data_IF_234138215448
#
_entry.id   IF_234138215448
#
_cell.length_a   1.000
_cell.length_b   1.000
_cell.length_c   1.000
_cell.angle_alpha   90.00
_cell.angle_beta   90.00
_cell.angle_gamma   90.00
#
_symmetry.space_group_name_H-M   'P 1'
#
loop_
_entity.id
_entity.type
_entity.pdbx_description
1 polymer ?
#
# COMPACT_ATOMS: atom_id res chain seq x y z
N UNK A 1 -20.79 -37.27 23.64
CA UNK A 1 -19.47 -38.07 23.06
C UNK A 1 -18.50 -36.98 23.14
N UNK A 2 -17.51 -36.29 23.78
CA UNK A 2 -16.73 -34.89 23.33
C UNK A 2 -16.57 -34.87 21.80
N UNK A 3 -16.90 -33.49 21.86
CA UNK A 3 -17.16 -32.81 20.40
C UNK A 3 -15.96 -32.69 19.59
N UNK A 4 -16.40 -32.98 18.32
CA UNK A 4 -14.64 -33.13 17.41
C UNK A 4 -13.79 -31.71 17.68
N UNK A 5 -14.05 -30.92 18.26
CA UNK A 5 -13.16 -29.74 18.84
C UNK A 5 -12.46 -29.99 20.37
N UNK A 6 -12.83 -30.53 21.22
CA UNK A 6 -12.33 -31.04 22.35
C UNK A 6 -11.08 -32.10 21.94
N UNK A 7 -11.61 -32.71 20.68
CA UNK A 7 -10.75 -33.88 20.72
C UNK A 7 -9.20 -33.21 20.01
N UNK A 8 -9.65 -32.19 19.19
CA UNK A 8 -8.62 -31.21 18.60
C UNK A 8 -7.44 -30.99 19.51
N UNK A 9 -8.43 -30.08 20.61
CA UNK A 9 -7.98 -29.26 21.34
C UNK A 9 -7.08 -30.53 22.48
N UNK A 10 -7.42 -31.61 22.88
CA UNK A 10 -6.47 -32.02 23.39
C UNK A 10 -5.21 -32.91 22.91
N UNK A 11 -5.57 -33.50 21.22
CA UNK A 11 -4.40 -34.07 20.33
C UNK A 11 -3.49 -32.42 20.72
N UNK A 12 -3.78 -31.46 20.10
CA UNK A 12 -3.23 -29.78 20.11
C UNK A 12 -2.17 -29.71 21.67
N UNK A 13 -2.63 -30.39 22.42
CA UNK A 13 -1.96 -30.08 23.67
C UNK A 13 -1.03 -31.40 23.66
N UNK A 14 -1.34 -32.07 23.00
CA UNK A 14 -0.20 -33.48 23.01
C UNK A 14 0.60 -32.98 21.94
N UNK A 15 0.29 -32.38 20.99
CA UNK A 15 1.41 -31.92 19.92
C UNK A 15 2.65 -31.16 20.27
N UNK A 16 2.10 -30.19 21.14
CA UNK A 16 2.70 -29.01 21.96
C UNK A 16 3.82 -29.25 22.61
N UNK A 17 3.61 -30.39 23.90
CA UNK A 17 4.27 -31.34 24.51
C UNK A 17 5.45 -31.36 24.20
N UNK A 18 5.35 -32.70 23.01
CA UNK A 18 6.13 -33.30 22.25
C UNK A 18 6.96 -31.46 21.14
N UNK A 19 6.77 -30.75 20.83
CA UNK A 19 7.60 -29.68 20.85
C UNK A 19 9.22 -29.33 20.68
N UNK A 20 9.92 -29.03 20.01
CA UNK A 20 11.19 -29.23 20.49
C UNK A 20 12.03 -27.89 20.96
N UNK A 21 12.82 -28.30 22.39
CA UNK A 21 13.21 -27.33 23.07
C UNK A 21 14.53 -26.58 22.47
N UNK A 22 15.27 -26.88 21.56
CA UNK A 22 16.68 -26.60 20.55
C UNK A 22 15.79 -26.28 19.80
N UNK A 23 16.22 -24.75 19.31
CA UNK A 23 16.11 -23.92 18.38
C UNK A 23 16.65 -24.90 16.64
N UNK A 24 17.77 -25.82 16.93
CA UNK A 24 18.51 -26.38 15.73
C UNK A 24 17.62 -27.62 15.50
N UNK A 25 16.37 -27.54 16.01
CA UNK A 25 15.12 -28.83 16.09
C UNK A 25 14.02 -28.50 15.46
N UNK A 26 13.66 -26.99 15.74
CA UNK A 26 12.74 -25.86 15.56
C UNK A 26 11.91 -26.22 14.15
N UNK A 27 12.48 -27.06 12.63
CA UNK A 27 12.41 -27.62 11.40
C UNK A 27 10.97 -28.45 11.72
N UNK A 28 11.01 -29.08 12.68
CA UNK A 28 10.82 -30.45 12.89
C UNK A 28 9.22 -29.88 13.27
N UNK A 29 8.77 -29.07 13.72
CA UNK A 29 7.30 -28.07 14.19
C UNK A 29 6.83 -27.93 13.15
N UNK A 30 7.16 -27.85 11.75
CA UNK A 30 6.43 -27.69 10.39
C UNK A 30 5.56 -28.85 10.34
N UNK A 31 6.53 -30.13 10.30
CA UNK A 31 5.91 -31.23 10.24
C UNK A 31 4.86 -31.80 11.44
N UNK A 32 5.09 -31.01 12.40
CA UNK A 32 3.89 -32.13 13.23
C UNK A 32 2.55 -31.03 13.15
N UNK A 33 2.66 -29.70 12.82
CA UNK A 33 1.52 -29.30 12.42
C UNK A 33 0.54 -29.31 11.29
N UNK A 34 1.66 -29.73 10.59
CA UNK A 34 1.29 -30.18 9.19
C UNK A 34 0.03 -31.59 9.26
N UNK A 35 0.63 -32.78 9.92
CA UNK A 35 -0.01 -33.91 10.74
C UNK A 35 -0.82 -33.58 11.27
N UNK A 36 -1.13 -32.61 12.00
CA UNK A 36 -2.29 -32.16 13.34
C UNK A 36 -3.33 -31.80 12.07
N UNK A 37 -2.91 -30.89 11.34
CA UNK A 37 -4.12 -30.43 10.02
C UNK A 37 -4.55 -31.88 9.39
N UNK A 38 -3.87 -32.71 8.74
CA UNK A 38 -4.42 -33.85 8.42
C UNK A 38 -5.56 -34.21 9.14
N UNK A 39 -5.09 -34.31 10.14
CA UNK A 39 -5.98 -35.25 11.53
C UNK A 39 -7.16 -34.39 12.23
N UNK A 40 -7.14 -33.01 11.55
CA UNK A 40 -8.01 -31.85 12.28
C UNK A 40 -8.45 -31.08 11.18
N UNK A 41 -9.03 -31.35 9.74
CA UNK A 41 -9.05 -30.55 8.68
C UNK A 41 -9.73 -29.45 8.76
N UNK A 42 -10.82 -29.34 10.16
CA UNK A 42 -12.02 -28.43 10.75
C UNK A 42 -11.28 -27.78 11.62
N UNK A 43 -10.17 -27.64 12.06
CA UNK A 43 -9.65 -26.77 13.68
C UNK A 43 -9.31 -25.47 12.99
N UNK A 44 -8.68 -25.24 11.69
CA UNK A 44 -7.98 -24.24 11.52
C UNK A 44 -7.12 -24.18 12.14
N UNK A 45 -6.48 -24.70 12.24
CA UNK A 45 -4.97 -25.01 13.35
C UNK A 45 -3.49 -23.80 12.55
N UNK A 46 -3.08 -23.13 13.51
CA UNK A 46 -2.57 -22.17 13.18
C UNK A 46 -0.67 -22.31 14.29
N UNK A 47 0.49 -22.55 13.30
CA UNK A 47 1.22 -23.02 15.09
C UNK A 47 2.38 -21.52 14.67
N UNK A 48 2.30 -20.65 15.81
CA UNK A 48 3.09 -19.56 15.91
C UNK A 48 4.73 -20.16 16.65
N UNK A 49 5.83 -19.37 16.33
CA UNK A 49 6.70 -19.98 16.68
C UNK A 49 7.41 -18.75 17.34
N UNK A 50 7.52 -18.21 18.82
CA UNK A 50 8.19 -17.27 18.93
C UNK A 50 9.60 -16.89 19.45
N UNK A 51 10.51 -15.99 19.40
CA UNK A 51 12.29 -15.89 20.25
C UNK A 51 12.42 -14.59 20.07
N UNK A 52 12.22 -14.49 21.40
CA UNK A 52 12.26 -13.36 21.56
C UNK A 52 14.08 -12.88 21.29
N UNK A 53 14.19 -11.17 21.02
CA UNK A 53 15.59 -11.26 20.71
C UNK A 53 16.57 -11.06 21.52
N UNK A 54 17.85 -12.07 21.85
CA UNK A 54 18.82 -12.02 22.69
C UNK A 54 18.49 -13.31 23.41
N UNK A 55 16.88 -14.21 23.78
CA UNK A 55 16.97 -15.36 24.53
C UNK A 55 16.39 -16.38 23.33
N UNK A 56 17.13 -17.69 24.09
CA UNK A 56 17.83 -19.07 23.24
C UNK A 56 16.23 -19.57 23.99
N UNK A 57 15.45 -19.30 24.62
CA UNK A 57 13.83 -19.25 24.65
C UNK A 57 13.03 -19.62 23.48
N UNK A 58 12.12 -21.05 23.48
CA UNK A 58 10.97 -20.71 22.43
C UNK A 58 9.73 -21.14 23.07
N UNK A 59 8.80 -19.98 22.50
CA UNK A 59 7.65 -19.82 22.81
C UNK A 59 7.05 -20.31 21.46
N UNK A 60 5.79 -21.60 21.71
CA UNK A 60 5.05 -21.98 20.82
C UNK A 60 3.49 -21.93 21.35
N UNK A 61 2.90 -21.10 19.90
CA UNK A 61 1.21 -20.24 19.95
C UNK A 61 0.49 -21.86 19.24
N UNK A 62 -0.22 -22.35 19.80
CA UNK A 62 -1.07 -23.20 18.77
C UNK A 62 -2.47 -22.41 18.71
N UNK A 63 -3.11 -21.69 17.59
CA UNK A 63 -4.18 -21.36 17.79
C UNK A 63 -5.30 -22.13 17.11
N UNK A 64 -6.47 -22.16 16.98
CA UNK A 64 -7.34 -23.22 16.30
C UNK A 64 -8.82 -22.71 16.51
N UNK A 65 -9.35 -22.65 15.44
CA UNK A 65 -10.88 -21.93 15.28
C UNK A 65 -11.69 -22.72 16.11
N UNK A 66 -12.84 -22.03 16.79
CA UNK A 66 -13.57 -22.34 17.34
C UNK A 66 -14.96 -22.35 16.93
N UNK A 67 -16.03 -23.66 17.11
CA UNK A 67 -17.31 -23.80 16.41
C UNK A 67 -17.81 -23.40 16.47
N UNK A 68 -18.26 -22.07 17.45
CA UNK A 68 -19.08 -21.08 17.80
C UNK A 68 -18.70 -19.58 16.90
N UNK A 69 -17.52 -19.57 16.46
CA UNK A 69 -16.32 -18.00 16.06
C UNK A 69 -15.52 -18.04 17.33
N UNK A 70 -14.49 -17.54 17.00
CA UNK A 70 -13.53 -16.71 17.81
C UNK A 70 -12.37 -17.96 17.66
N UNK A 71 -11.10 -17.91 18.22
CA UNK A 71 -10.26 -18.62 18.32
C UNK A 71 -9.43 -18.83 19.89
N UNK A 72 -9.22 -20.46 20.07
CA UNK A 72 -8.76 -20.64 21.13
C UNK A 72 -7.07 -20.73 21.09
N UNK A 73 -6.25 -19.82 21.35
CA UNK A 73 -4.92 -20.08 21.70
C UNK A 73 -4.53 -20.83 22.92
N UNK A 74 -3.32 -21.50 22.78
CA UNK A 74 -2.45 -22.86 23.51
C UNK A 74 -1.17 -22.20 23.39
N UNK A 75 -0.76 -21.09 24.19
CA UNK A 75 0.89 -21.06 24.79
C UNK A 75 1.85 -22.42 25.31
N UNK A 76 2.90 -22.73 25.28
CA UNK A 76 3.76 -23.44 25.37
C UNK A 76 5.26 -23.22 25.37
N UNK A 77 5.84 -22.85 26.29
CA UNK A 77 7.13 -22.66 26.94
C UNK A 77 8.00 -23.68 27.44
N UNK A 78 8.59 -24.59 26.65
CA UNK A 78 9.48 -25.71 26.57
C UNK A 78 10.38 -25.82 27.92
N UNK A 79 11.26 -24.47 28.35
CA UNK A 79 11.87 -23.70 28.59
C UNK A 79 11.31 -23.34 30.49
N UNK A 80 10.28 -22.88 30.50
CA UNK A 80 10.15 -22.34 31.19
C UNK A 80 9.00 -22.78 32.80
N UNK A 81 9.24 -24.37 32.47
CA UNK A 81 8.37 -25.28 33.47
C UNK A 81 7.14 -24.80 33.65
N UNK A 82 6.42 -23.98 33.23
CA UNK A 82 4.39 -23.70 32.93
C UNK A 82 4.41 -24.44 31.74
N UNK A 83 3.26 -24.97 31.60
CA UNK A 83 3.04 -25.76 30.78
C UNK A 83 2.62 -25.17 29.30
N UNK A 84 1.44 -24.34 29.95
CA UNK A 84 0.60 -23.23 28.70
C UNK A 84 -0.15 -22.46 29.44
N UNK A 85 -0.55 -21.16 28.97
CA UNK A 85 -2.04 -20.68 29.23
C UNK A 85 -2.43 -20.89 27.99
N UNK A 86 -3.97 -21.22 28.27
CA UNK A 86 -5.52 -21.12 27.31
C UNK A 86 -5.88 -20.33 27.46
N UNK A 87 -5.94 -19.30 26.04
CA UNK A 87 -7.21 -18.12 25.75
C UNK A 87 -8.20 -18.21 25.15
N UNK A 88 -9.36 -17.70 25.26
CA UNK A 88 -10.44 -17.69 24.04
C UNK A 88 -10.26 -16.22 23.84
N UNK A 89 -10.59 -15.88 22.45
CA UNK A 89 -10.45 -14.73 22.14
C UNK A 89 -11.23 -14.17 20.79
N UNK A 90 -12.21 -13.42 20.36
CA UNK A 90 -13.51 -13.50 19.57
C UNK A 90 -12.60 -13.10 18.44
N UNK A 91 -10.91 -12.16 18.65
CA UNK A 91 -10.61 -11.64 17.22
C UNK A 91 -8.88 -11.49 17.64
N UNK A 92 -8.27 -11.58 18.91
CA UNK A 92 -7.05 -11.65 18.99
C UNK A 92 -6.47 -12.69 18.42
N UNK A 93 -6.89 -13.87 18.99
CA UNK A 93 -6.19 -15.18 18.82
C UNK A 93 -6.16 -15.59 17.05
N UNK A 94 -7.28 -14.79 16.62
CA UNK A 94 -7.69 -15.49 15.01
C UNK A 94 -6.48 -14.90 14.12
N UNK A 95 -5.43 -13.88 14.78
CA UNK A 95 -4.64 -13.83 13.53
C UNK A 95 -4.87 -12.82 12.40
N UNK A 96 -5.90 -12.08 13.11
CA UNK A 96 -6.91 -10.74 12.31
C UNK A 96 -6.73 -9.60 12.93
N UNK A 97 -6.22 -8.70 11.20
CA UNK A 97 -6.04 -7.32 11.55
C UNK A 97 -7.13 -6.83 11.74
N UNK A 98 -8.14 -7.19 10.90
CA UNK A 98 -9.58 -5.95 10.83
C UNK A 98 -10.51 -6.84 9.35
N UNK A 99 -11.57 -6.51 9.84
CA UNK A 99 -13.05 -6.48 9.31
C UNK A 99 -12.86 -5.88 8.58
N UNK A 100 -13.75 -5.85 7.31
CA UNK A 100 -14.08 -5.28 6.40
C UNK A 100 -15.36 -5.92 5.73
N UNK A 101 -16.48 -5.64 5.82
CA UNK A 101 -18.01 -6.01 5.37
C UNK A 101 -18.14 -7.23 6.30
N UNK A 102 -17.59 -7.79 6.91
CA UNK A 102 -17.96 -9.05 7.86
C UNK A 102 -16.57 -10.24 7.23
N UNK A 103 -15.98 -9.99 6.30
CA UNK A 103 -14.58 -10.42 5.71
C UNK A 103 -13.32 -9.90 6.82
N UNK A 104 -12.54 -11.01 7.08
CA UNK A 104 -11.72 -10.57 7.91
C UNK A 104 -10.31 -11.12 7.24
N UNK A 105 -9.28 -10.19 7.32
CA UNK A 105 -7.93 -10.34 6.59
C UNK A 105 -6.88 -10.50 7.67
N UNK A 106 -6.19 -11.51 7.95
CA UNK A 106 -5.23 -12.09 8.25
C UNK A 106 -4.03 -10.63 9.01
N UNK A 107 -3.46 -11.10 10.03
CA UNK A 107 -1.64 -10.23 10.22
C UNK A 107 -0.86 -10.72 8.98
N UNK A 108 -1.21 -12.18 8.60
CA UNK A 108 -0.50 -12.74 7.65
C UNK A 108 -0.03 -11.79 6.09
N UNK A 109 -1.76 -11.99 5.76
CA UNK A 109 -1.94 -11.33 4.40
C UNK A 109 -1.89 -9.66 4.58
N UNK A 110 -1.94 -9.24 5.53
CA UNK A 110 -1.52 -7.80 6.23
C UNK A 110 -0.18 -7.41 5.86
N UNK A 111 1.05 -7.93 6.50
CA UNK A 111 2.12 -8.37 6.45
C UNK A 111 2.88 -8.48 5.28
N UNK A 112 2.27 -9.48 4.12
CA UNK A 112 2.45 -9.35 2.93
C UNK A 112 2.32 -8.12 1.82
N UNK A 113 0.48 -7.68 2.48
CA UNK A 113 0.52 -7.04 1.02
C UNK A 113 1.75 -5.59 1.68
N UNK A 114 1.76 -5.11 2.91
CA UNK A 114 2.64 -3.90 3.64
C UNK A 114 4.36 -4.00 2.75
N UNK A 115 4.57 -5.40 3.21
CA UNK A 115 5.98 -5.46 2.52
C UNK A 115 6.31 -5.69 1.00
N UNK A 116 5.07 -5.95 0.11
CA UNK A 116 4.88 -5.40 -1.25
C UNK A 116 4.61 -3.77 -1.35
N UNK A 117 4.16 -2.98 -0.51
CA UNK A 117 3.61 -2.07 -0.89
C UNK A 117 4.76 -0.95 0.15
N UNK A 118 5.79 -1.02 0.89
CA UNK A 118 6.04 -0.53 1.54
C UNK A 118 6.61 0.83 1.33
N UNK A 119 7.10 1.17 0.24
CA UNK A 119 8.16 1.95 -0.56
C UNK A 119 7.52 3.54 -0.73
N UNK A 120 6.32 3.33 -0.59
CA UNK A 120 5.55 5.06 -1.09
C UNK A 120 4.23 5.50 -0.35
N UNK A 121 3.63 4.81 0.76
CA UNK A 121 2.49 5.42 0.72
C UNK A 121 2.25 5.75 2.60
N UNK A 122 2.03 6.69 2.97
CA UNK A 122 1.96 7.45 3.51
C UNK A 122 0.45 6.58 5.18
N UNK A 123 -0.77 5.95 4.29
CA UNK A 123 -2.02 5.59 4.63
C UNK A 123 -2.09 3.54 4.43
N UNK A 124 -1.55 3.10 5.31
CA UNK A 124 -1.58 2.19 6.02
C UNK A 124 -2.58 1.43 6.00
N UNK A 125 -3.49 1.94 6.86
CA UNK A 125 -4.82 1.16 6.85
C UNK A 125 -6.05 1.83 5.90
N UNK A 126 -5.43 2.34 5.20
CA UNK A 126 -6.11 2.61 4.12
C UNK A 126 -6.16 1.45 2.68
N UNK A 127 -4.76 1.42 2.68
CA UNK A 127 -4.42 0.19 1.76
C UNK A 127 -5.02 -0.92 2.15
N UNK A 128 -5.06 -1.56 3.00
CA UNK A 128 -5.69 -2.52 3.45
C UNK A 128 -6.84 -2.90 3.42
N UNK A 129 -7.74 -1.83 3.75
CA UNK A 129 -9.46 -1.46 3.63
C UNK A 129 -9.57 -1.44 2.29
N UNK A 130 -8.49 -0.47 1.44
CA UNK A 130 -8.84 -0.61 -0.44
C UNK A 130 -8.56 -2.02 -1.07
N UNK A 131 -7.64 -2.87 -0.20
CA UNK A 131 -7.28 -4.33 -1.32
C UNK A 131 -8.84 -4.91 -0.68
N UNK A 132 -8.91 -5.20 -0.05
CA UNK A 132 -9.99 -6.33 0.65
C UNK A 132 -11.63 -5.31 -0.17
N UNK A 133 -11.73 -4.07 -0.38
CA UNK A 133 -12.61 -3.39 -0.77
C UNK A 133 -12.41 -4.26 -2.54
N UNK A 134 -11.34 -3.69 -3.38
CA UNK A 134 -10.94 -4.89 -4.42
C UNK A 134 -11.53 -5.96 -4.66
N UNK A 135 -11.05 -6.70 -3.69
CA UNK A 135 -11.56 -7.94 -3.78
C UNK A 135 -12.65 -8.41 -3.65
N UNK A 136 -13.75 -7.80 -2.87
CA UNK A 136 -14.94 -8.21 -2.64
C UNK A 136 -15.88 -7.91 -3.99
N UNK A 137 -15.20 -6.76 -4.86
CA UNK A 137 -16.11 -6.10 -5.58
C UNK A 137 -15.45 -7.48 -7.00
N UNK A 138 -14.54 -7.90 -6.80
CA UNK A 138 -13.90 -8.99 -7.82
C UNK A 138 -14.69 -10.35 -7.95
N UNK A 139 -15.03 -10.53 -6.57
CA UNK A 139 -15.78 -11.77 -6.23
C UNK A 139 -16.83 -11.66 -6.75
N UNK A 140 -17.53 -9.87 -6.43
CA UNK A 140 -19.08 -9.88 -7.00
C UNK A 140 -19.16 -9.95 -8.70
N UNK A 141 -18.17 -9.60 -9.20
CA UNK A 141 -18.18 -10.41 -10.66
C UNK A 141 -17.43 -10.80 -11.16
N UNK A 142 -16.96 -11.83 -11.12
CA UNK A 142 -15.93 -12.53 -11.63
C UNK A 142 -15.35 -12.48 -13.01
N UNK A 143 -14.26 -12.10 -13.17
CA UNK A 143 -13.90 -11.75 -14.63
C UNK A 143 -12.25 -12.85 -14.98
N UNK A 144 -12.70 -13.23 -16.03
CA UNK A 144 -11.85 -14.10 -16.28
C UNK A 144 -10.42 -13.92 -16.68
N UNK A 145 -9.22 -14.51 -16.27
CA UNK A 145 -8.09 -14.74 -16.38
C UNK A 145 -7.01 -15.21 -16.91
N UNK A 146 -6.48 -14.91 -18.20
CA UNK A 146 -6.44 -16.05 -19.29
C UNK A 146 -4.93 -16.06 -18.61
N UNK A 147 -3.81 -17.22 -18.83
CA UNK A 147 -2.75 -17.73 -18.35
C UNK A 147 -1.93 -16.50 -18.75
N UNK A 148 -1.86 -16.02 -20.22
CA UNK A 148 -1.14 -14.94 -20.60
C UNK A 148 -0.58 -13.79 -19.99
N UNK A 149 -2.27 -13.20 -19.35
CA UNK A 149 -2.31 -11.88 -18.76
C UNK A 149 -1.47 -11.89 -17.43
N UNK A 150 -1.48 -13.29 -16.75
CA UNK A 150 -0.81 -13.18 -15.50
C UNK A 150 0.50 -13.17 -15.90
N UNK A 151 1.52 -14.23 -17.15
CA UNK A 151 2.39 -14.13 -17.73
C UNK A 151 3.28 -12.70 -17.59
N UNK A 152 2.26 -11.85 -18.65
CA UNK A 152 2.62 -10.55 -18.94
C UNK A 152 2.96 -9.37 -17.52
N UNK A 153 1.89 -9.33 -16.42
CA UNK A 153 1.85 -9.04 -15.37
C UNK A 153 3.20 -9.49 -14.86
N UNK A 154 3.28 -10.71 -14.43
CA UNK A 154 4.66 -10.93 -13.87
C UNK A 154 5.82 -10.35 -13.87
N UNK A 155 6.31 -10.55 -15.61
CA UNK A 155 7.33 -10.12 -16.62
C UNK A 155 7.50 -8.48 -16.05
N UNK A 156 6.49 -7.79 -15.95
CA UNK A 156 6.28 -6.13 -15.50
C UNK A 156 6.22 -6.24 -14.93
N UNK A 157 6.08 -6.83 -13.42
CA UNK A 157 5.99 -6.60 -12.27
C UNK A 157 7.93 -6.79 -11.81
N UNK A 158 8.46 -7.92 -12.60
CA UNK A 158 10.02 -8.31 -12.41
C UNK A 158 10.50 -7.46 -12.98
N UNK A 159 10.73 -6.06 -14.28
CA UNK A 159 11.28 -5.51 -14.79
C UNK A 159 11.16 -3.81 -13.47
N UNK A 160 9.99 -3.86 -13.15
CA UNK A 160 9.56 -2.86 -12.50
C UNK A 160 11.03 -2.75 -11.11
N UNK A 161 10.73 -4.04 -10.62
CA UNK A 161 11.80 -4.51 -9.33
C UNK A 161 12.83 -4.94 -9.83
N UNK A 162 13.85 -4.55 -10.69
CA UNK A 162 14.47 -5.12 -11.56
C UNK A 162 15.17 -6.55 -11.40
N UNK A 163 14.25 -7.37 -11.31
CA UNK A 163 14.45 -8.56 -11.49
C UNK A 163 14.50 -9.47 -13.10
N UNK A 164 15.89 -8.86 -13.38
CA UNK A 164 16.26 -9.04 -15.08
C UNK A 164 16.35 -10.27 -15.26
N UNK A 165 16.76 -11.14 -14.56
CA UNK A 165 16.81 -13.14 -14.68
C UNK A 165 16.16 -13.75 -13.58
N UNK A 166 15.75 -15.15 -13.98
CA UNK A 166 15.45 -16.27 -13.22
C UNK A 166 16.32 -16.54 -12.00
N UNK A 167 17.45 -16.38 -11.59
CA UNK A 167 18.31 -16.03 -10.74
C UNK A 167 17.60 -14.91 -9.82
N UNK A 168 17.71 -13.71 -10.13
CA UNK A 168 17.33 -12.97 -9.22
C UNK A 168 16.12 -12.72 -8.72
N UNK A 169 14.82 -13.10 -9.44
CA UNK A 169 13.28 -13.75 -9.33
C UNK A 169 13.45 -14.50 -7.97
N UNK A 170 14.75 -15.61 -8.11
CA UNK A 170 14.44 -17.01 -7.23
C UNK A 170 14.84 -16.26 -5.94
N UNK A 171 16.11 -15.86 -5.92
CA UNK A 171 16.69 -14.61 -4.42
C UNK A 171 15.87 -13.93 -4.13
N UNK A 172 15.24 -13.08 -4.62
CA UNK A 172 14.04 -12.18 -4.23
C UNK A 172 13.00 -12.28 -3.71
N UNK A 173 12.38 -13.40 -4.01
CA UNK A 173 10.95 -15.01 -3.44
C UNK A 173 12.01 -15.02 -2.47
N UNK A 174 12.58 -15.82 -2.23
CA UNK A 174 13.34 -16.38 -1.31
C UNK A 174 13.70 -15.59 -0.12
N UNK A 175 14.44 -14.31 -0.68
CA UNK A 175 14.29 -13.14 0.96
C UNK A 175 13.46 -12.58 1.33
N UNK A 176 12.10 -12.66 0.67
CA UNK A 176 10.44 -11.60 1.07
C UNK A 176 9.86 -13.10 1.40
N UNK A 177 10.48 -14.14 1.65
CA UNK A 177 9.54 -15.41 2.21
C UNK A 177 8.26 -15.42 1.32
N UNK A 178 8.22 -15.46 -0.35
CA UNK A 178 6.89 -15.42 -0.90
C UNK A 178 7.09 -16.63 -2.19
N UNK A 179 6.54 -17.18 -1.45
CA UNK A 179 6.77 -18.94 -2.52
C UNK A 179 6.01 -18.60 -3.95
N UNK A 180 6.68 -19.10 -4.99
CA UNK A 180 5.90 -19.04 -6.02
C UNK A 180 4.68 -19.25 -7.02
N UNK A 181 4.24 -20.21 -5.92
CA UNK A 181 2.60 -20.04 -6.11
C UNK A 181 1.89 -18.68 -5.57
N UNK A 182 2.13 -18.61 -4.80
CA UNK A 182 1.68 -16.86 -4.17
C UNK A 182 2.11 -16.04 -4.80
N UNK A 183 3.69 -15.72 -5.64
CA UNK A 183 3.86 -14.88 -6.75
C UNK A 183 2.97 -14.49 -7.74
N UNK A 184 2.89 -15.98 -8.11
CA UNK A 184 1.50 -16.17 -9.67
C UNK A 184 0.02 -15.88 -9.18
N UNK A 185 -0.27 -15.84 -8.05
CA UNK A 185 -1.46 -15.65 -6.80
C UNK A 185 -1.54 -14.05 -7.19
N UNK A 186 -0.15 -13.48 -6.59
CA UNK A 186 -0.35 -12.06 -6.76
C UNK A 186 -0.56 -11.44 -8.08
N UNK A 187 0.26 -11.76 -8.55
CA UNK A 187 0.06 -11.35 -10.28
C UNK A 187 -1.13 -11.39 -10.95
N UNK A 188 -1.78 -12.52 -10.64
CA UNK A 188 -3.38 -12.43 -11.09
C UNK A 188 -4.08 -11.94 -10.29
N UNK A 189 -4.17 -11.26 -8.90
CA UNK A 189 -4.86 -10.37 -7.98
C UNK A 189 -4.80 -8.71 -8.91
N UNK A 190 -3.48 -8.61 -9.39
CA UNK A 190 -3.27 -7.43 -9.74
C UNK A 190 -3.90 -7.35 -11.52
N UNK A 191 -3.75 -8.71 -12.45
CA UNK A 191 -4.70 -8.44 -13.54
C UNK A 191 -5.75 -8.11 -13.15
N UNK A 192 -6.39 -9.00 -12.32
CA UNK A 192 -7.86 -9.20 -11.91
C UNK A 192 -8.38 -7.25 -11.85
N UNK A 193 -7.48 -6.79 -10.35
CA UNK A 193 -7.36 -5.47 -10.32
C UNK A 193 -7.79 -4.13 -11.46
N UNK A 194 -6.49 -4.64 -12.62
CA UNK A 194 -6.51 -4.18 -13.77
C UNK A 194 -7.92 -3.98 -14.68
N UNK A 195 -8.26 -4.86 -14.49
CA UNK A 195 -9.60 -5.45 -15.61
C UNK A 195 -10.40 -4.57 -14.67
N UNK A 196 -10.50 -4.41 -13.36
CA UNK A 196 -11.81 -3.57 -12.32
C UNK A 196 -11.28 -2.44 -12.75
N UNK A 197 -10.32 -1.80 -12.39
CA UNK A 197 -9.81 -0.15 -13.08
C UNK A 197 -10.75 0.01 -14.72
N UNK A 198 -10.00 -0.89 -15.46
CA UNK A 198 -10.93 -0.27 -16.65
C UNK A 198 -12.19 -0.83 -16.98
N UNK A 199 -13.63 -1.70 -15.83
CA UNK A 199 -14.64 -1.92 -15.67
C UNK A 199 -15.08 -0.60 -15.27
N UNK A 200 -14.83 0.06 -13.76
CA UNK A 200 -15.25 0.99 -12.96
C UNK A 200 -15.28 2.05 -14.58
N UNK A 201 -13.43 2.40 -14.53
CA UNK A 201 -13.46 3.99 -14.65
C UNK A 201 -13.94 3.76 -17.00
N UNK A 202 -13.44 2.65 -17.83
CA UNK A 202 -13.33 2.99 -18.84
C UNK A 202 -14.15 3.42 -19.53
N UNK A 203 -15.56 3.58 -19.11
CA UNK A 203 -16.53 4.15 -20.35
C UNK A 203 -16.75 5.87 -19.80
N UNK A 204 -16.14 6.46 -18.66
CA UNK A 204 -16.40 7.55 -18.14
C UNK A 204 -14.94 8.44 -18.50
N UNK A 205 -14.05 7.84 -18.75
CA UNK A 205 -12.78 8.67 -19.44
C UNK A 205 -12.84 9.51 -20.25
N UNK A 206 -13.68 9.01 -21.26
CA UNK A 206 -13.89 10.46 -22.36
C UNK A 206 -14.94 11.68 -22.22
N UNK A 207 -15.99 11.25 -21.02
CA UNK A 207 -17.13 12.56 -20.90
C UNK A 207 -15.99 13.04 -19.88
N UNK A 208 -15.27 12.77 -18.79
CA UNK A 208 -14.41 12.97 -17.71
C UNK A 208 -13.40 14.14 -18.22
N UNK A 209 -12.97 13.68 -19.44
CA UNK A 209 -12.15 14.58 -20.17
C UNK A 209 -12.31 15.80 -20.72
N UNK A 210 -13.78 15.58 -21.20
CA UNK A 210 -14.27 16.76 -21.87
C UNK A 210 -14.76 17.62 -21.12
N UNK A 211 -15.33 16.83 -19.95
CA UNK A 211 -15.91 18.37 -18.49
C UNK A 211 -14.93 19.05 -18.08
N UNK A 212 -13.37 17.86 -17.71
CA UNK A 212 -12.23 18.76 -16.55
C UNK A 212 -10.99 19.34 -17.96
N UNK A 213 -11.48 19.28 -19.03
CA UNK A 213 -10.33 19.63 -20.25
C UNK A 213 -9.39 20.54 -19.38
N UNK A 214 -10.03 21.91 -19.30
CA UNK A 214 -9.55 23.08 -18.49
C UNK A 214 -7.95 22.42 -17.26
N UNK A 215 -8.47 21.56 -15.97
CA UNK A 215 -8.46 20.95 -14.85
C UNK A 215 -7.03 20.27 -15.44
N UNK A 216 -7.27 19.47 -16.51
CA UNK A 216 -5.96 18.93 -17.32
C UNK A 216 -5.00 19.14 -18.24
N UNK A 217 -5.31 20.27 -18.00
CA UNK A 217 -4.17 21.32 -18.72
C UNK A 217 -2.77 21.21 -18.24
N UNK A 218 -1.68 20.60 -18.73
CA UNK A 218 -0.04 21.22 -18.58
C UNK A 218 0.15 22.48 -18.34
N UNK A 219 1.01 22.51 -16.84
CA UNK A 219 0.91 24.33 -16.41
C UNK A 219 2.98 24.07 -16.35
N UNK A 220 3.41 24.95 -17.18
CA UNK A 220 5.08 24.80 -16.79
C UNK A 220 5.27 26.29 -15.80
N UNK A 221 5.72 26.04 -14.87
CA UNK A 221 5.96 26.93 -13.94
C UNK A 221 7.63 26.88 -13.77
N UNK A 222 8.10 28.41 -13.53
CA UNK A 222 8.98 28.58 -12.63
C UNK A 222 8.26 29.27 -10.98
N UNK A 223 9.24 28.50 -9.90
CA UNK A 223 8.79 28.74 -8.90
C UNK A 223 10.39 28.92 -7.87
N UNK A 224 10.14 30.26 -7.12
CA UNK A 224 11.27 30.74 -6.57
C UNK A 224 11.27 30.92 -4.83
N UNK A 225 11.73 31.15 -3.91
CA UNK A 225 11.45 30.33 -2.62
C UNK A 225 12.47 31.63 -1.85
N UNK A 226 12.33 32.55 -1.46
CA UNK A 226 12.88 33.54 -0.86
C UNK A 226 12.93 33.65 0.81
N UNK A 227 13.70 33.72 1.53
CA UNK A 227 13.70 34.04 3.03
C UNK A 227 13.04 34.59 3.93
N UNK A 228 13.06 35.75 2.85
CA UNK A 228 11.54 37.01 3.67
C UNK A 228 10.67 37.36 2.89
N UNK A 229 9.82 37.76 2.94
CA UNK A 229 8.64 38.46 2.19
C UNK A 229 9.20 40.03 1.39
N UNK A 230 10.45 40.73 2.18
CA UNK A 230 10.62 41.72 1.13
C UNK A 230 11.99 40.96 0.23
N UNK A 231 12.54 40.29 0.20
CA UNK A 231 13.61 39.30 -0.72
C UNK A 231 12.47 39.16 -1.86
N UNK A 232 11.68 38.23 -1.67
CA UNK A 232 10.05 37.68 -2.17
C UNK A 232 9.77 39.30 -3.24
N UNK A 233 9.33 39.67 -2.44
CA UNK A 233 8.74 41.54 -3.34
C UNK A 233 9.90 41.83 -4.12
N UNK A 234 11.23 41.96 -4.03
CA UNK A 234 11.93 42.91 -4.73
C UNK A 234 12.40 41.81 -6.10
N UNK A 235 12.23 40.23 -5.52
CA UNK A 235 12.38 39.23 -6.83
C UNK A 235 11.09 39.59 -8.12
N UNK A 236 10.01 39.72 -7.10
CA UNK A 236 8.59 39.80 -7.79
C UNK A 236 8.55 41.18 -9.09
N UNK A 237 9.09 42.21 -8.16
CA UNK A 237 9.41 43.84 -8.95
C UNK A 237 10.31 43.42 -10.30
N UNK A 238 11.16 42.61 -10.14
CA UNK A 238 12.55 42.83 -10.75
C UNK A 238 12.20 41.52 -12.20
N UNK A 239 11.17 40.67 -11.93
CA UNK A 239 10.52 39.93 -12.91
C UNK A 239 9.56 40.15 -13.74
N UNK A 240 8.39 41.12 -13.00
CA UNK A 240 7.91 41.52 -13.73
C UNK A 240 7.92 42.94 -14.72
N UNK A 241 9.38 43.21 -14.97
CA UNK A 241 10.05 44.17 -15.76
C UNK A 241 10.46 42.97 -16.58
N UNK A 242 10.89 41.87 -16.45
CA UNK A 242 11.86 41.27 -17.49
C UNK A 242 11.48 39.64 -17.69
N UNK A 243 10.89 38.65 -16.92
CA UNK A 243 10.41 37.56 -16.30
C UNK A 243 11.14 37.17 -15.22
N UNK A 244 10.76 36.10 -14.71
CA UNK A 244 11.16 35.50 -13.45
C UNK A 244 12.51 34.77 -13.04
N UNK A 245 12.99 34.30 -14.93
CA UNK A 245 14.24 33.28 -14.52
C UNK A 245 15.13 34.86 -15.05
N UNK A 246 15.20 35.82 -15.49
CA UNK A 246 16.49 37.04 -15.81
C UNK A 246 16.50 37.36 -14.60
N UNK A 247 15.38 38.13 -13.59
CA UNK A 247 15.46 38.25 -12.36
C UNK A 247 16.30 37.65 -11.20
N UNK A 248 16.14 36.03 -11.23
CA UNK A 248 16.97 35.00 -10.51
C UNK A 248 18.59 35.01 -11.04
N UNK A 249 18.30 35.34 -12.35
CA UNK A 249 19.94 35.38 -12.98
C UNK A 249 20.78 36.46 -12.68
N UNK A 250 19.58 37.92 -12.26
CA UNK A 250 20.76 38.83 -11.81
C UNK A 250 20.36 38.99 -10.36
N UNK A 251 19.98 38.50 -9.62
CA UNK A 251 20.21 38.16 -8.01
C UNK A 251 21.06 37.03 -7.84
N UNK A 252 21.35 35.99 -8.59
CA UNK A 252 22.76 34.76 -8.69
C UNK A 252 23.55 36.30 -8.95
N UNK A 253 24.11 36.92 -9.98
CA UNK A 253 24.84 37.70 -10.29
C UNK A 253 25.48 38.26 -9.12
N UNK A 254 24.43 39.08 -8.35
CA UNK A 254 24.86 39.96 -7.10
C UNK A 254 25.28 39.72 -6.18
N UNK A 255 25.65 37.85 -5.93
CA UNK A 255 25.80 37.44 -4.60
C UNK A 255 24.85 37.42 -3.92
N UNK A 256 23.52 37.86 -3.96
CA UNK A 256 22.23 38.16 -2.94
C UNK A 256 21.74 37.25 -2.73
N UNK A 257 22.37 36.24 -1.82
CA UNK A 257 21.88 35.13 -1.72
C UNK A 257 20.88 34.70 -0.33
N UNK A 258 19.90 34.96 -0.42
CA UNK A 258 18.47 35.17 0.42
C UNK A 258 17.45 33.82 -0.15
N UNK A 259 17.88 33.65 -1.51
CA UNK A 259 16.99 32.51 -2.26
C UNK A 259 17.32 31.15 -1.11
N UNK A 260 16.34 30.34 -0.85
CA UNK A 260 16.43 28.98 -0.19
C UNK A 260 16.41 27.90 -1.13
N UNK A 261 15.32 28.00 -2.67
CA UNK A 261 14.97 27.44 -3.60
C UNK A 261 14.91 27.77 -5.03
N UNK A 262 15.34 27.46 -5.79
CA UNK A 262 14.27 27.89 -7.76
C UNK A 262 14.29 26.65 -8.21
N UNK A 263 13.27 26.56 -8.53
CA UNK A 263 12.75 24.67 -9.74
C UNK A 263 11.61 25.14 -10.42
N UNK A 264 12.05 24.78 -11.49
CA UNK A 264 10.82 24.29 -12.94
C UNK A 264 10.17 23.25 -12.23
N UNK A 265 8.23 23.32 -12.77
CA UNK A 265 7.55 22.79 -12.16
C UNK A 265 7.02 22.41 -13.26
N UNK A 266 6.22 21.29 -13.90
CA UNK A 266 5.18 20.66 -15.14
C UNK A 266 4.30 19.63 -14.24
N UNK A 267 3.23 20.34 -14.04
CA UNK A 267 2.05 19.56 -13.23
C UNK A 267 1.27 20.00 -14.50
N UNK A 268 -0.02 19.29 -13.51
CA UNK A 268 -1.06 19.58 -14.22
C UNK A 268 -2.16 21.06 -13.53
N UNK A 269 -3.07 21.33 -14.36
CA UNK A 269 -3.70 23.28 -13.67
C UNK A 269 -4.58 22.22 -12.58
N UNK A 270 -5.03 21.02 -12.08
CA UNK A 270 -5.72 20.62 -10.82
C UNK A 270 -5.00 20.19 -9.87
N UNK A 271 -3.65 20.20 -10.17
CA UNK A 271 -2.49 20.38 -8.73
C UNK A 271 -2.05 21.53 -8.01
N UNK A 272 -2.56 22.65 -8.74
CA UNK A 272 -2.34 23.83 -8.45
C UNK A 272 -3.69 24.87 -7.51
N UNK A 273 -3.22 25.08 -6.58
CA UNK A 273 -4.26 26.66 -6.18
C UNK A 273 -4.81 26.98 -7.45
N UNK A 274 -5.83 27.30 -6.93
CA UNK A 274 -6.88 28.25 -7.95
C UNK A 274 -5.98 29.06 -8.38
N UNK A 275 -5.61 30.08 -7.67
CA UNK A 275 -4.67 31.55 -8.32
C UNK A 275 -3.32 30.95 -9.64
N UNK A 276 -3.09 29.79 -9.00
CA UNK A 276 -2.49 29.48 -10.35
C UNK A 276 -3.08 28.80 -11.27
N UNK A 277 -4.12 27.98 -10.75
CA UNK A 277 -4.43 26.94 -11.48
C UNK A 277 -5.14 27.51 -13.37
N UNK A 278 -5.37 28.99 -12.41
CA UNK A 278 -6.04 30.22 -14.03
C UNK A 278 -5.55 30.41 -14.01
N UNK A 279 -4.20 31.29 -13.70
CA UNK A 279 -3.67 32.27 -14.32
C UNK A 279 -2.95 32.11 -15.86
N UNK A 280 -2.99 32.72 -16.84
CA UNK A 280 -2.16 33.31 -18.15
C UNK A 280 -1.06 32.94 -18.03
N UNK A 281 -0.23 32.18 -19.20
CA UNK A 281 1.25 32.30 -19.33
C UNK A 281 1.63 33.70 -19.16
N UNK A 282 2.87 33.96 -18.83
CA UNK A 282 3.20 34.96 -18.38
C UNK A 282 3.12 35.60 -17.49
N UNK A 283 2.04 35.31 -16.69
CA UNK A 283 1.21 35.70 -15.12
C UNK A 283 2.54 35.50 -14.24
N UNK A 284 3.04 36.22 -13.07
CA UNK A 284 4.08 36.47 -12.14
C UNK A 284 2.56 36.65 -11.20
N UNK A 285 2.22 35.48 -10.28
CA UNK A 285 2.06 35.46 -8.95
C UNK A 285 2.83 35.51 -7.22
N UNK A 286 2.58 35.96 -6.23
CA UNK A 286 3.23 36.30 -4.99
C UNK A 286 3.36 37.66 -4.92
N UNK A 287 4.00 37.95 -3.66
CA UNK A 287 5.00 36.55 -2.78
C UNK A 287 3.96 36.10 -1.88
N UNK A 288 3.41 35.01 -2.13
CA UNK A 288 2.77 33.62 -0.67
C UNK A 288 3.69 33.27 0.06
N UNK A 289 3.13 33.17 1.25
CA UNK A 289 3.93 32.36 2.23
C UNK A 289 4.15 31.01 2.22
N UNK A 290 5.19 30.23 1.99
CA UNK A 290 4.99 29.05 2.33
C UNK A 290 5.49 28.57 3.21
N UNK A 291 5.97 26.90 3.50
CA UNK A 291 6.90 26.44 4.25
C UNK A 291 8.65 26.51 3.83
N UNK A 292 9.63 27.39 4.92
CA UNK A 292 11.02 27.52 4.46
C UNK A 292 10.77 29.34 3.93
N UNK A 293 9.80 30.26 4.05
CA UNK A 293 10.22 31.24 2.82
C UNK A 293 8.25 32.18 2.65
N UNK A 294 8.90 32.70 1.65
CA UNK A 294 8.11 33.50 0.55
C UNK A 294 8.18 32.91 -0.94
N UNK A 295 7.91 32.44 -1.55
CA UNK A 295 7.59 32.16 -2.94
C UNK A 295 6.93 33.55 -3.87
N UNK A 296 7.21 32.87 -5.22
CA UNK A 296 7.17 34.08 -6.31
C UNK A 296 6.92 32.69 -7.65
N UNK A 297 6.07 32.64 -8.29
CA UNK A 297 6.24 31.88 -9.16
C UNK A 297 5.49 32.47 -10.86
N UNK A 298 6.41 32.24 -11.97
CA UNK A 298 5.70 32.93 -13.24
C UNK A 298 5.43 31.22 -13.50
N UNK A 299 3.85 31.69 -14.36
CA UNK A 299 3.59 30.72 -15.22
C UNK A 299 4.47 30.94 -16.38
N UNK A 300 5.12 29.78 -17.24
CA UNK A 300 5.93 29.96 -18.30
C UNK A 300 5.11 29.37 -19.43
N UNK A 301 4.45 28.37 -19.54
CA UNK A 301 3.49 27.80 -20.20
C UNK A 301 2.13 26.91 -20.11
N UNK A 302 1.08 27.08 -20.82
CA UNK A 302 0.23 26.01 -20.87
C UNK A 302 0.08 25.34 -21.75
N UNK A 303 0.49 24.16 -21.68
CA UNK A 303 -0.36 22.84 -22.76
C UNK A 303 -1.48 22.71 -22.74
N UNK A 304 -2.21 22.48 -24.12
CA UNK A 304 -3.99 22.11 -23.87
C UNK A 304 -3.50 20.37 -23.62
N UNK A 305 -4.64 19.91 -23.08
CA UNK A 305 -4.54 18.70 -22.34
C UNK A 305 -5.06 17.88 -23.69
N UNK A 306 -4.58 16.72 -23.89
CA UNK A 306 -4.77 16.23 -25.17
C UNK A 306 -5.05 14.50 -24.29
N UNK A 307 -5.67 13.37 -25.05
CA UNK A 307 -6.23 12.60 -24.79
C UNK A 307 -5.28 11.36 -24.88
N UNK A 308 -4.18 11.65 -24.56
CA UNK A 308 -3.03 10.51 -25.04
C UNK A 308 -3.04 8.94 -23.68
N UNK A 309 -1.94 8.00 -24.05
CA UNK A 309 -2.20 6.92 -23.27
C UNK A 309 -2.09 7.97 -22.02
N UNK A 310 -1.52 8.74 -21.38
CA UNK A 310 -1.04 8.76 -20.25
C UNK A 310 -2.34 9.55 -19.45
N UNK A 311 -2.48 10.49 -19.93
CA UNK A 311 -3.80 11.24 -19.37
C UNK A 311 -5.06 10.20 -19.04
N UNK A 312 -5.42 9.31 -20.18
CA UNK A 312 -6.23 7.96 -19.98
C UNK A 312 -5.60 7.37 -18.73
N UNK A 313 -4.57 6.76 -18.76
CA UNK A 313 -4.39 6.49 -17.56
C UNK A 313 -4.49 7.08 -15.89
N UNK A 314 -3.92 8.44 -16.09
CA UNK A 314 -3.96 9.11 -15.06
C UNK A 314 -5.71 8.87 -15.03
N UNK A 315 -6.69 9.51 -15.78
CA UNK A 315 -8.12 9.53 -15.09
C UNK A 315 -8.78 8.64 -14.70
N UNK A 316 -8.08 7.26 -15.14
CA UNK A 316 -8.53 6.12 -14.95
C UNK A 316 -8.30 5.77 -13.67
N UNK A 317 -6.84 6.08 -13.15
CA UNK A 317 -6.43 6.29 -11.85
C UNK A 317 -7.25 7.28 -10.78
N UNK A 318 -7.91 8.25 -11.05
CA UNK A 318 -8.77 9.16 -10.57
C UNK A 318 -10.23 8.98 -10.32
N UNK A 319 -10.68 8.15 -11.45
CA UNK A 319 -11.96 7.54 -11.18
C UNK A 319 -12.12 6.61 -10.75
N UNK A 320 -10.84 5.79 -10.34
CA UNK A 320 -10.97 4.62 -10.02
C UNK A 320 -10.34 4.57 -8.09
N UNK A 321 -9.89 5.81 -8.11
CA UNK A 321 -9.55 6.67 -6.48
C UNK A 321 -10.88 7.10 -5.98
N UNK A 322 -11.51 7.77 -6.63
CA UNK A 322 -13.06 8.30 -6.53
C UNK A 322 -14.14 7.57 -6.39
N UNK A 323 -14.27 6.67 -6.62
CA UNK A 323 -15.31 4.77 -6.54
C UNK A 323 -14.22 4.19 -5.12
N UNK A 324 -13.14 4.17 -4.98
CA UNK A 324 -12.63 3.50 -3.93
C UNK A 324 -12.88 4.52 -2.77
N UNK A 325 -12.69 5.57 -2.55
CA UNK A 325 -13.22 6.45 -1.54
C UNK A 325 -14.59 6.27 -1.39
N UNK A 326 -15.71 6.31 -2.31
CA UNK A 326 -17.00 5.95 -1.99
C UNK A 326 -17.17 4.91 -1.47
N UNK A 327 -16.48 3.81 -1.89
CA UNK A 327 -16.83 2.66 -1.00
C UNK A 327 -15.95 2.57 0.02
N UNK A 328 -15.20 3.01 0.74
CA UNK A 328 -14.37 3.38 1.87
C UNK A 328 -15.87 3.75 3.07
N UNK A 329 -16.30 4.73 2.30
CA UNK A 329 -17.50 5.71 2.91
C UNK A 329 -18.65 4.84 3.15
N UNK A 330 -19.22 3.68 2.50
CA UNK A 330 -19.96 2.83 2.85
C UNK A 330 -19.79 1.92 3.27
N UNK A 331 -17.94 1.32 3.73
CA UNK A 331 -18.22 0.12 4.56
C UNK A 331 -18.26 0.50 6.01
N UNK A 332 -18.22 -0.40 6.54
CA UNK A 332 -18.09 -0.90 7.81
C UNK A 332 -17.19 -1.65 8.40
N UNK A 333 -16.03 -1.09 8.85
CA UNK A 333 -14.55 -0.85 8.66
C UNK A 333 -14.71 -1.31 10.63
N UNK A 334 -14.07 -2.42 11.04
CA UNK A 334 -13.45 -2.52 12.65
C UNK A 334 -12.19 -3.22 12.72
N UNK A 335 -11.34 -2.24 13.13
CA UNK A 335 -10.34 -2.71 13.91
C UNK A 335 -10.41 -3.61 15.08
N UNK A 336 -9.10 -4.23 14.49
CA UNK A 336 -9.25 -6.01 16.42
C UNK A 336 -8.25 -5.51 16.89
N UNK A 337 -7.11 -4.72 16.93
CA UNK A 337 -5.40 -3.88 17.46
C UNK A 337 -6.18 -2.85 18.21
N UNK A 338 -7.15 -2.07 18.71
CA UNK A 338 -7.46 -1.40 19.64
C UNK A 338 -8.02 -1.67 20.61
#
# INVERSE_FOLDING_TARGET
>A
MPSTFDKALRDGITMLIGLPRDRSRAWSAAARIERFRKKHPNAGATLLLDQPPGSSRLDYDLLLNYPKGGTVGLTYQPDSGHPWCVEYAEHWAANFVVSVNKKNVTVQEALLFLNLQAQSTPDLMNLIINKELIAQEIEKSPTPVKARDIQSMADAYRIFRGLHSADATRRWLHETGISEERFWKLCGSMVLERKLRQRIAGRQIKPYFHTHRKTLEVVHLVKVVARSRASAGKIMVSARQRNLLYALADWMKRRALSLVDARLIRCRARDLDSSLADASAGAIIGPMKEEGGYCVVQVLARENAVLDASTRWEIRDLLFSEWLEHRRREATVQWHWT
#
